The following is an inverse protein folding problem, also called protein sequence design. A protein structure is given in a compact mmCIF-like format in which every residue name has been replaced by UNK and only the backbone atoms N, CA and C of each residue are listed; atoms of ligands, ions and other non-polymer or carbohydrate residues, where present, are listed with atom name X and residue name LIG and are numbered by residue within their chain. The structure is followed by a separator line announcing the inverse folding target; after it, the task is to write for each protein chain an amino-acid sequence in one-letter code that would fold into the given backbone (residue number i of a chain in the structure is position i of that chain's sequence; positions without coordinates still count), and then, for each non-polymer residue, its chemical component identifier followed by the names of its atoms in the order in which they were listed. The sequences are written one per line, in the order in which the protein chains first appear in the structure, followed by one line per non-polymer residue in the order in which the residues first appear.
data_IF_171672293613
#
_entry.id   IF_171672293613
#
_cell.length_a   1.000
_cell.length_b   1.000
_cell.length_c   1.000
_cell.angle_alpha   90.00
_cell.angle_beta   90.00
_cell.angle_gamma   90.00
#
_symmetry.space_group_name_H-M   'P 1'
#
loop_
_entity.id
_entity.type
_entity.pdbx_description
1 polymer ?
#
# COMPACT_ATOMS: atom_id res chain seq x y z
N UNK A 1 0.52 -17.86 5.02
CA UNK A 1 -0.65 -17.77 5.11
C UNK A 1 -2.00 -17.93 6.94
N UNK A 2 -1.44 -18.91 7.38
CA UNK A 2 -2.24 -19.12 8.88
C UNK A 2 -2.07 -18.06 9.72
N UNK A 3 -1.15 -16.63 9.25
CA UNK A 3 -0.95 -15.80 10.55
C UNK A 3 -1.46 -14.53 10.11
N UNK A 4 -2.26 -14.41 8.89
CA UNK A 4 -3.76 -13.33 8.56
C UNK A 4 -4.95 -13.46 8.77
N UNK A 5 -5.38 -14.76 8.80
CA UNK A 5 -6.78 -15.13 9.05
C UNK A 5 -6.90 -14.53 10.46
N UNK A 6 -6.25 -14.60 11.55
CA UNK A 6 -6.92 -13.95 12.34
C UNK A 6 -7.59 -12.41 12.58
N UNK A 7 -6.24 -11.10 11.27
CA UNK A 7 -6.60 -9.99 11.08
C UNK A 7 -7.58 -9.88 10.11
N UNK A 8 -7.56 -10.62 9.18
CA UNK A 8 -8.69 -10.80 8.16
C UNK A 8 -10.14 -10.63 8.96
N UNK A 9 -10.47 -12.03 9.85
CA UNK A 9 -11.61 -12.39 10.69
C UNK A 9 -11.92 -11.06 11.67
N UNK A 10 -10.64 -10.38 12.12
CA UNK A 10 -10.54 -9.08 13.19
C UNK A 10 -11.33 -7.95 12.24
N UNK A 11 -10.94 -7.66 11.00
CA UNK A 11 -11.49 -6.31 10.48
C UNK A 11 -13.00 -6.91 10.01
N UNK A 12 -13.40 -8.35 9.30
CA UNK A 12 -14.38 -8.47 8.98
C UNK A 12 -15.20 -8.54 10.40
N UNK A 13 -14.85 -8.76 11.51
CA UNK A 13 -16.09 -8.48 12.85
C UNK A 13 -15.98 -6.95 13.10
N UNK A 14 -15.11 -6.62 13.41
CA UNK A 14 -14.91 -5.03 13.41
C UNK A 14 -15.90 -4.35 12.13
N UNK A 15 -16.01 -4.84 10.62
CA UNK A 15 -17.01 -4.27 10.18
C UNK A 15 -18.32 -4.77 10.49
N UNK A 16 -18.62 -5.84 11.08
CA UNK A 16 -20.20 -6.26 11.39
C UNK A 16 -20.43 -5.80 12.76
N UNK A 17 -19.67 -5.58 13.00
CA UNK A 17 -20.48 -4.89 15.16
C UNK A 17 -21.16 -3.70 14.27
N UNK A 18 -20.42 -2.83 13.73
CA UNK A 18 -20.63 -1.61 12.98
C UNK A 18 -22.43 -1.57 12.75
N UNK A 19 -22.59 -2.72 11.98
CA UNK A 19 -24.14 -2.41 10.92
C UNK A 19 -25.69 -2.28 11.89
N UNK A 20 -25.46 -2.70 13.50
CA UNK A 20 -26.35 -2.39 14.31
C UNK A 20 -26.08 -0.53 15.49
N UNK A 21 -25.10 -0.23 14.89
CA UNK A 21 -25.15 1.43 15.32
C UNK A 21 -25.61 2.20 14.48
N UNK A 22 -25.77 1.71 13.20
CA UNK A 22 -26.03 2.55 12.20
C UNK A 22 -27.64 2.89 12.31
N UNK A 23 -28.21 1.70 12.72
CA UNK A 23 -29.58 2.28 12.41
C UNK A 23 -30.29 2.99 13.58
N UNK A 24 -28.96 3.15 14.85
CA UNK A 24 -30.01 3.81 15.97
C UNK A 24 -29.60 5.47 15.98
N UNK A 25 -28.81 6.42 15.53
CA UNK A 25 -29.05 7.75 15.48
C UNK A 25 -29.74 8.81 14.48
N UNK A 26 -30.64 9.44 15.18
CA UNK A 26 -30.80 10.58 15.12
C UNK A 26 -30.17 11.48 14.61
N UNK A 27 -29.77 12.45 13.80
CA UNK A 27 -28.63 13.55 13.97
C UNK A 27 -29.19 14.28 15.15
N UNK A 28 -28.12 14.85 16.22
CA UNK A 28 -28.44 15.59 17.59
C UNK A 28 -27.86 17.11 16.49
N UNK A 29 -28.73 18.22 16.45
CA UNK A 29 -28.39 19.48 15.75
C UNK A 29 -27.46 19.68 16.62
N UNK A 30 -25.66 20.00 16.18
CA UNK A 30 -25.01 20.13 17.19
C UNK A 30 -25.31 21.82 17.35
N UNK A 31 -25.21 22.27 18.53
CA UNK A 31 -25.06 23.72 18.95
C UNK A 31 -23.61 23.64 18.78
N UNK A 32 -23.67 25.44 18.37
CA UNK A 32 -22.12 25.79 18.38
C UNK A 32 -21.28 26.09 19.80
N UNK A 33 -20.76 25.23 20.40
CA UNK A 33 -20.13 24.99 21.30
C UNK A 33 -18.45 25.32 20.74
N UNK A 34 -18.28 26.21 21.52
CA UNK A 34 -16.66 26.18 21.50
C UNK A 34 -15.55 24.95 21.75
N UNK A 35 -15.57 24.32 20.59
CA UNK A 35 -14.74 22.89 20.61
C UNK A 35 -13.82 22.66 21.41
N UNK A 36 -14.04 21.55 22.09
CA UNK A 36 -12.87 21.78 23.07
C UNK A 36 -12.04 20.94 22.49
N UNK A 37 -10.30 21.01 23.12
CA UNK A 37 -9.37 20.89 22.27
C UNK A 37 -9.23 19.52 21.75
N UNK A 38 -9.61 18.15 22.87
CA UNK A 38 -9.58 17.03 22.36
C UNK A 38 -10.73 16.68 21.56
N UNK A 39 -11.61 17.19 20.65
CA UNK A 39 -12.48 16.97 20.01
C UNK A 39 -12.12 17.36 18.85
N UNK A 40 -11.52 18.25 18.58
CA UNK A 40 -10.49 19.01 17.54
C UNK A 40 -9.73 17.82 17.00
N UNK A 41 -8.68 17.51 18.02
CA UNK A 41 -7.61 16.50 17.50
C UNK A 41 -8.52 15.28 17.32
N UNK A 42 -9.56 14.52 17.53
CA UNK A 42 -10.05 13.66 17.32
C UNK A 42 -10.63 13.11 15.95
N UNK A 43 -11.38 14.61 15.21
CA UNK A 43 -11.87 14.94 14.50
C UNK A 43 -10.45 15.07 13.06
N UNK A 44 -9.97 15.81 13.41
CA UNK A 44 -8.45 15.63 12.61
C UNK A 44 -8.08 14.10 12.48
N UNK A 45 -7.66 13.85 13.61
CA UNK A 45 -6.95 12.32 13.38
C UNK A 45 -7.91 10.99 12.65
N UNK A 46 -9.03 11.21 12.84
CA UNK A 46 -10.19 10.36 11.77
C UNK A 46 -10.05 11.30 10.34
N UNK A 47 -9.89 12.19 10.29
CA UNK A 47 -9.81 12.61 8.64
C UNK A 47 -8.74 12.06 8.20
N UNK A 48 -7.46 12.38 8.79
CA UNK A 48 -6.17 11.65 8.63
C UNK A 48 -6.01 10.55 7.85
N UNK A 49 -6.65 9.86 8.64
CA UNK A 49 -7.03 8.40 8.85
C UNK A 49 -7.70 7.92 7.67
N UNK A 50 -8.93 8.29 8.11
CA UNK A 50 -9.83 8.45 6.00
C UNK A 50 -8.95 8.84 4.62
N UNK A 51 -8.10 9.62 5.17
CA UNK A 51 -7.74 10.14 3.35
C UNK A 51 -6.27 9.41 3.11
N UNK A 52 -5.70 8.58 4.77
CA UNK A 52 -4.76 8.09 4.18
C UNK A 52 -5.16 6.83 3.79
N UNK A 53 -6.52 6.00 4.21
CA UNK A 53 -7.12 4.92 3.27
C UNK A 53 -7.78 5.11 2.12
N UNK A 54 -7.99 6.23 1.47
CA UNK A 54 -8.52 6.41 0.37
C UNK A 54 -7.86 8.12 -0.22
N UNK A 55 -6.92 8.24 -0.64
CA UNK A 55 -6.37 9.53 -0.88
C UNK A 55 -7.44 10.90 -1.53
N UNK A 56 -7.34 10.38 -3.04
CA UNK A 56 -8.01 10.99 -3.87
C UNK A 56 -9.40 11.28 -3.39
N UNK A 57 -9.86 10.07 -2.91
CA UNK A 57 -11.68 10.29 -2.31
C UNK A 57 -11.46 11.49 -1.05
N UNK A 58 -10.97 10.80 -0.31
CA UNK A 58 -10.49 11.23 0.86
C UNK A 58 -10.36 13.39 0.84
N UNK A 59 -9.25 13.58 0.32
CA UNK A 59 -9.20 14.86 -0.20
C UNK A 59 -9.97 15.55 -0.75
N UNK A 60 -10.19 14.54 -1.83
CA UNK A 60 -11.66 15.35 -2.11
C UNK A 60 -13.01 15.94 -1.90
N UNK A 61 -12.81 14.82 -1.28
CA UNK A 61 -14.60 15.24 -0.23
C UNK A 61 -14.43 16.40 0.79
N UNK A 62 -13.34 16.25 1.42
CA UNK A 62 -13.29 17.37 2.38
C UNK A 62 -13.05 18.67 1.84
N UNK A 63 -12.24 18.75 0.37
CA UNK A 63 -12.18 20.38 -0.41
C UNK A 63 -13.48 20.28 -1.02
N UNK A 64 -14.32 19.58 -1.29
CA UNK A 64 -15.78 19.79 -1.78
C UNK A 64 -16.76 20.45 -0.52
N UNK A 65 -16.23 19.52 0.51
CA UNK A 65 -17.19 19.65 1.80
C UNK A 65 -16.50 21.16 2.17
N UNK A 66 -14.94 21.84 2.48
CA UNK A 66 -14.82 23.28 2.56
C UNK A 66 -15.57 24.00 1.54
N UNK A 67 -15.42 23.76 0.48
CA UNK A 67 -15.84 24.80 -0.26
C UNK A 67 -17.38 24.99 -0.09
N UNK A 68 -18.24 24.23 0.11
CA UNK A 68 -20.02 24.50 0.41
C UNK A 68 -19.73 25.38 1.95
N UNK A 69 -19.17 25.12 2.84
CA UNK A 69 -19.12 25.54 4.04
C UNK A 69 -19.01 27.12 3.72
N UNK A 70 -18.00 27.31 2.99
CA UNK A 70 -17.55 28.80 2.95
C UNK A 70 -18.81 29.91 2.31
N UNK A 71 -19.15 30.77 2.85
CA UNK A 71 -20.36 31.33 2.14
C UNK A 71 -20.11 32.58 1.49
N UNK A 72 -18.91 33.37 1.69
CA UNK A 72 -18.36 34.57 1.14
C UNK A 72 -17.54 34.02 0.07
N UNK A 73 -17.20 34.85 -1.11
CA UNK A 73 -16.37 35.07 -2.12
C UNK A 73 -14.60 35.45 -1.54
N UNK A 74 -14.86 35.78 -0.30
CA UNK A 74 -13.73 36.20 0.13
C UNK A 74 -13.03 35.10 1.24
N UNK A 75 -14.46 34.38 1.49
CA UNK A 75 -13.73 32.77 2.64
C UNK A 75 -13.09 32.03 1.23
N UNK A 76 -14.21 31.46 0.46
CA UNK A 76 -13.94 30.73 -1.16
C UNK A 76 -12.16 31.09 -1.28
N UNK A 77 -12.13 32.11 -0.96
CA UNK A 77 -10.69 32.70 -2.36
C UNK A 77 -9.32 31.87 -1.17
N UNK A 78 -9.66 32.20 0.05
CA UNK A 78 -8.77 32.02 0.97
C UNK A 78 -8.68 30.58 1.60
N UNK A 79 -9.33 29.50 1.26
CA UNK A 79 -9.16 27.89 1.04
C UNK A 79 -8.42 27.71 0.21
N UNK A 80 -7.65 26.64 1.03
CA UNK A 80 -6.34 25.71 0.52
C UNK A 80 -6.69 25.36 -0.87
N UNK A 81 -5.63 24.78 -1.57
CA UNK A 81 -6.09 24.88 -3.51
C UNK A 81 -6.96 23.45 -3.47
N UNK A 82 -6.90 22.25 -2.53
CA UNK A 82 -7.39 21.47 -2.67
C UNK A 82 -8.69 21.24 -2.44
N UNK A 83 -9.31 22.18 -2.10
CA UNK A 83 -10.45 23.04 -1.98
C UNK A 83 -11.63 23.65 -3.12
N UNK A 84 -10.76 24.17 -3.67
CA UNK A 84 -11.19 24.91 -4.56
C UNK A 84 -11.84 23.71 -6.02
N UNK A 85 -12.88 24.36 -6.93
CA UNK A 85 -13.69 22.91 -7.65
C UNK A 85 -12.43 22.24 -8.71
N UNK A 86 -11.65 23.64 -9.65
CA UNK A 86 -11.04 22.68 -10.43
C UNK A 86 -10.02 21.62 -9.91
N UNK A 87 -9.99 21.30 -8.48
CA UNK A 87 -8.99 20.16 -8.09
C UNK A 87 -10.24 19.23 -7.28
N UNK A 88 -10.98 19.53 -6.63
CA UNK A 88 -12.06 18.38 -5.84
C UNK A 88 -13.11 17.65 -6.84
N UNK A 89 -13.48 18.48 -7.82
CA UNK A 89 -14.30 18.23 -9.02
C UNK A 89 -14.02 17.13 -10.07
N UNK A 90 -12.85 17.41 -10.41
CA UNK A 90 -12.01 16.53 -11.49
C UNK A 90 -11.42 14.96 -10.32
N UNK A 91 -11.12 15.19 -8.93
CA UNK A 91 -10.55 14.54 -8.68
C UNK A 91 -11.65 13.15 -8.15
N UNK A 92 -12.87 13.95 -7.61
CA UNK A 92 -14.14 13.04 -7.78
C UNK A 92 -14.55 12.78 -9.13
N UNK A 93 -14.62 13.03 -10.14
CA UNK A 93 -14.93 12.14 -11.31
C UNK A 93 -13.66 11.44 -11.81
N UNK A 94 -12.30 11.43 -11.55
CA UNK A 94 -11.90 10.12 -11.42
C UNK A 94 -12.04 9.23 -10.37
N UNK A 95 -12.24 9.19 -9.26
CA UNK A 95 -13.02 8.50 -8.40
C UNK A 95 -14.07 7.06 -8.84
N UNK A 96 -15.00 8.10 -9.63
CA UNK A 96 -16.05 7.70 -10.37
C UNK A 96 -15.75 7.03 -11.33
N UNK A 97 -14.84 7.42 -11.96
CA UNK A 97 -14.34 6.66 -13.32
C UNK A 97 -13.53 4.96 -12.62
N UNK A 98 -12.88 5.40 -11.75
CA UNK A 98 -12.34 4.11 -11.46
C UNK A 98 -13.14 3.21 -11.02
N UNK A 99 -14.27 3.65 -9.93
CA UNK A 99 -15.97 2.83 -9.55
C UNK A 99 -16.25 1.90 -11.09
N UNK A 100 -16.20 2.90 -11.82
CA UNK A 100 -17.36 2.46 -13.30
C UNK A 100 -16.25 1.45 -13.86
N UNK A 101 -15.12 1.74 -13.46
CA UNK A 101 -13.21 0.72 -14.20
C UNK A 101 -14.15 -0.92 -13.86
N UNK A 102 -14.11 -0.62 -12.16
CA UNK A 102 -14.00 -1.69 -11.20
C UNK A 102 -15.65 -2.56 -11.61
N UNK A 103 -16.66 -1.98 -11.91
CA UNK A 103 -17.97 -2.60 -12.22
C UNK A 103 -17.52 -4.00 -13.44
N UNK A 104 -17.08 -2.73 -14.39
CA UNK A 104 -16.57 -3.18 -15.97
C UNK A 104 -15.56 -4.59 -15.88
N UNK A 105 -14.44 -4.02 -15.05
CA UNK A 105 -13.34 -5.26 -14.97
C UNK A 105 -13.60 -6.36 -14.01
N UNK A 106 -14.66 -6.48 -13.21
CA UNK A 106 -14.91 -7.93 -12.86
C UNK A 106 -15.24 -8.72 -14.16
N UNK A 107 -15.93 -8.50 -15.24
CA UNK A 107 -16.54 -8.77 -16.56
C UNK A 107 -15.18 -9.31 -17.66
N UNK A 108 -13.95 -8.36 -17.50
CA UNK A 108 -12.96 -7.92 -18.70
C UNK A 108 -11.80 -9.86 -18.43
N UNK A 109 -11.49 -9.82 -19.42
CA UNK A 109 -10.55 -10.88 -19.16
C UNK A 109 -9.22 -10.27 -18.75
N UNK A 110 -8.40 -11.74 -18.07
CA UNK A 110 -7.11 -10.60 -17.24
C UNK A 110 -6.16 -10.64 -17.72
N UNK A 111 -6.23 -10.46 -19.40
CA UNK A 111 -4.93 -9.21 -20.32
C UNK A 111 -5.38 -7.89 -20.26
N UNK A 112 -6.69 -7.51 -20.13
CA UNK A 112 -7.42 -6.36 -20.71
C UNK A 112 -7.55 -5.96 -19.02
N UNK A 113 -7.48 -6.18 -18.27
CA UNK A 113 -7.93 -6.08 -16.68
C UNK A 113 -6.50 -5.77 -16.12
N UNK A 114 -5.62 -6.20 -16.54
CA UNK A 114 -4.33 -5.77 -15.87
C UNK A 114 -3.38 -4.67 -15.84
N UNK A 115 -3.69 -3.85 -17.22
CA UNK A 115 -3.15 -2.56 -17.76
C UNK A 115 -3.78 -1.70 -16.87
N UNK A 116 -5.45 -1.79 -16.73
CA UNK A 116 -6.12 -0.43 -15.87
C UNK A 116 -5.81 -1.18 -14.39
N UNK A 117 -5.36 -2.39 -13.82
CA UNK A 117 -5.01 -2.17 -12.49
C UNK A 117 -3.91 -1.26 -11.98
N UNK A 118 -2.88 -1.42 -13.26
CA UNK A 118 -1.32 -0.83 -13.19
C UNK A 118 -1.75 0.61 -12.89
N UNK A 119 -2.50 1.23 -13.76
CA UNK A 119 -2.73 2.15 -13.82
C UNK A 119 -3.59 2.90 -12.33
N UNK A 120 -4.49 1.85 -11.98
CA UNK A 120 -5.06 2.27 -10.62
C UNK A 120 -3.97 2.46 -9.25
N UNK A 121 -2.72 1.26 -9.59
CA UNK A 121 -1.87 1.31 -8.66
C UNK A 121 -1.31 3.02 -8.80
N UNK A 122 -0.57 3.03 -9.72
CA UNK A 122 0.16 4.02 -9.99
C UNK A 122 -0.35 5.72 -9.83
N UNK A 123 -1.84 5.49 -9.95
CA UNK A 123 -3.11 6.96 -9.81
C UNK A 123 -2.94 7.29 -8.07
N UNK A 124 -2.95 5.70 -7.58
CA UNK A 124 -3.16 5.28 -5.90
C UNK A 124 -2.12 6.02 -5.17
N UNK A 125 -0.52 5.92 -5.94
CA UNK A 125 0.84 6.53 -5.38
C UNK A 125 0.51 8.06 -5.62
N UNK A 126 -0.05 8.70 -6.91
CA UNK A 126 0.16 9.62 -7.23
C UNK A 126 -0.64 10.70 -6.04
N UNK A 127 -2.06 9.92 -6.11
CA UNK A 127 -2.89 10.32 -4.75
C UNK A 127 -2.00 10.57 -3.82
N UNK A 128 -1.71 9.77 -3.04
CA UNK A 128 -0.75 9.65 -1.96
C UNK A 128 0.11 10.59 -1.72
N UNK A 129 0.38 11.12 -2.92
CA UNK A 129 1.53 12.28 -2.27
C UNK A 129 0.74 13.25 -2.56
N UNK A 130 -0.41 13.58 -3.38
CA UNK A 130 -0.93 14.67 -3.40
C UNK A 130 -2.12 15.21 -1.96
N UNK A 131 -2.25 13.87 -1.29
CA UNK A 131 -2.99 13.79 0.08
C UNK A 131 -2.45 14.12 1.06
N UNK A 132 -1.04 13.28 1.14
CA UNK A 132 -0.14 14.29 1.98
C UNK A 132 0.00 15.52 2.12
N UNK A 133 0.36 16.01 1.15
CA UNK A 133 0.67 17.33 0.89
C UNK A 133 -0.34 18.07 1.26
N UNK A 134 -1.85 18.01 1.30
CA UNK A 134 -2.95 18.34 1.96
C UNK A 134 -3.20 18.30 3.19
N UNK A 135 -2.55 17.25 3.92
CA UNK A 135 -3.58 16.62 5.33
C UNK A 135 -1.84 17.21 5.96
N UNK A 136 -0.75 16.86 5.96
CA UNK A 136 0.43 16.87 6.86
C UNK A 136 0.18 18.17 7.29
N UNK A 137 0.04 19.40 6.71
CA UNK A 137 0.46 20.84 7.11
C UNK A 137 -0.40 20.86 7.89
N UNK A 138 -1.55 20.41 7.93
CA UNK A 138 -2.80 20.85 8.65
C UNK A 138 -2.80 20.07 10.33
N UNK A 139 -2.11 18.42 10.32
CA UNK A 139 -1.66 17.65 11.58
C UNK A 139 -0.48 18.44 11.93
N UNK A 140 0.74 18.88 11.53
CA UNK A 140 1.13 19.75 11.85
C UNK A 140 1.25 20.78 13.02
N UNK A 141 0.55 21.75 12.16
CA UNK A 141 -0.03 23.07 12.39
C UNK A 141 -0.98 23.07 14.03
N UNK A 142 -2.07 22.15 14.19
CA UNK A 142 -2.79 21.55 15.08
C UNK A 142 -1.93 20.80 16.32
N UNK A 143 -1.37 19.57 15.87
CA UNK A 143 -0.72 18.98 16.57
C UNK A 143 0.37 20.35 17.69
N UNK A 144 1.19 21.28 17.05
CA UNK A 144 1.74 22.37 17.47
C UNK A 144 0.85 22.94 18.62
N UNK A 145 -0.20 23.28 17.99
CA UNK A 145 -1.00 24.25 18.88
C UNK A 145 -1.24 23.41 20.20
N UNK A 146 -1.61 22.28 20.33
CA UNK A 146 -2.77 21.64 21.10
C UNK A 146 -0.89 21.04 22.17
N UNK A 147 -0.07 20.89 21.72
CA UNK A 147 1.23 20.81 23.01
C UNK A 147 1.14 22.03 23.44
N UNK A 148 1.02 23.26 22.98
CA UNK A 148 1.31 25.09 23.22
C UNK A 148 -0.16 25.18 24.17
N UNK A 149 -1.25 24.87 24.03
CA UNK A 149 -2.47 25.01 24.71
C UNK A 149 -2.39 23.91 25.84
N UNK A 150 -1.90 22.69 25.55
CA UNK A 150 -2.11 21.56 27.10
C UNK A 150 -0.79 22.02 28.17
N UNK A 151 0.40 22.70 27.60
CA UNK A 151 1.38 23.41 28.59
C UNK A 151 1.01 24.34 29.25
N UNK A 152 -0.25 25.19 29.42
CA UNK A 152 -0.85 26.24 29.86
C UNK A 152 0.00 27.39 29.59
N UNK A 153 0.69 27.40 28.50
CA UNK A 153 1.42 28.85 28.33
C UNK A 153 0.40 29.54 28.34
N UNK A 154 0.42 31.07 28.66
CA UNK A 154 0.31 32.08 28.36
C UNK A 154 0.04 32.25 27.18
N UNK A 155 -1.01 33.22 26.32
CA UNK A 155 -0.54 33.44 25.24
C UNK A 155 0.27 34.24 24.51
N UNK A 156 1.42 34.53 25.09
CA UNK A 156 2.28 35.68 25.03
C UNK A 156 3.62 35.05 25.45
N UNK A 157 3.57 34.02 25.85
CA UNK A 157 4.49 32.70 26.49
C UNK A 157 4.50 31.82 26.11
N UNK A 158 5.25 31.35 24.58
CA UNK A 158 5.64 29.74 24.31
C UNK A 158 6.24 29.09 24.85
N UNK A 159 6.40 28.79 25.93
CA UNK A 159 7.14 28.20 27.00
C UNK A 159 6.57 26.90 27.31
N UNK A 160 7.17 26.07 27.06
CA UNK A 160 6.44 24.47 27.70
C UNK A 160 7.92 24.02 28.85
N UNK A 161 7.31 23.21 29.87
CA UNK A 161 8.01 22.93 30.69
C UNK A 161 9.77 22.89 30.29
N UNK A 162 10.28 22.86 29.01
CA UNK A 162 11.69 23.61 28.27
C UNK A 162 12.23 24.99 29.10
N UNK A 163 11.00 25.74 29.11
CA UNK A 163 11.42 26.91 29.96
C UNK A 163 12.08 27.32 31.33
N UNK A 164 12.60 26.16 31.54
CA UNK A 164 13.62 26.33 32.98
C UNK A 164 14.74 26.41 31.81
N UNK A 165 15.01 26.92 31.06
CA UNK A 165 16.33 27.24 30.14
C UNK A 165 15.81 28.95 29.96
N UNK A 166 16.55 29.80 30.07
CA UNK A 166 16.33 31.00 29.69
C UNK A 166 16.48 30.95 28.22
N UNK A 167 16.07 30.66 27.26
CA UNK A 167 15.55 31.11 25.99
C UNK A 167 14.29 31.78 25.48
N UNK A 168 14.22 32.70 27.08
CA UNK A 168 13.18 33.45 26.37
C UNK A 168 12.91 34.68 25.41
N UNK A 169 13.81 34.49 24.23
CA UNK A 169 13.53 35.31 23.28
C UNK A 169 13.08 34.05 21.88
N UNK A 170 13.31 33.05 22.24
CA UNK A 170 13.01 32.17 20.81
C UNK A 170 11.58 31.29 21.00
N UNK A 171 11.13 32.21 19.79
CA UNK A 171 9.77 31.79 19.58
C UNK A 171 9.65 30.15 19.16
N UNK A 172 9.62 28.98 20.01
CA UNK A 172 9.86 27.80 19.95
C UNK A 172 8.65 26.70 19.08
N UNK A 173 7.54 27.57 18.69
CA UNK A 173 6.84 27.31 17.88
C UNK A 173 6.84 26.41 16.72
N UNK A 174 8.47 26.95 16.18
CA UNK A 174 8.86 26.73 14.69
C UNK A 174 9.91 24.99 14.79
N UNK A 175 10.12 25.21 16.47
CA UNK A 175 10.79 23.96 16.81
C UNK A 175 9.46 22.51 16.85
N UNK A 176 8.44 23.00 17.51
CA UNK A 176 7.79 22.11 17.96
C UNK A 176 7.15 21.83 16.38
N UNK A 177 7.21 22.44 15.37
CA UNK A 177 6.49 22.29 13.83
C UNK A 177 7.57 21.22 13.18
N UNK A 178 8.22 21.63 13.67
CA UNK A 178 9.43 20.61 12.99
C UNK A 178 9.62 19.30 13.84
N UNK A 179 9.42 19.34 14.92
CA UNK A 179 9.29 18.10 15.52
C UNK A 179 7.71 17.29 15.13
N UNK A 180 6.96 18.33 15.15
CA UNK A 180 5.72 17.46 14.19
C UNK A 180 5.48 17.13 13.15
N UNK A 181 6.28 17.43 11.91
CA UNK A 181 6.83 16.90 10.55
C UNK A 181 6.66 15.75 10.62
N UNK A 182 7.86 14.91 11.23
CA UNK A 182 8.30 13.96 11.05
C UNK A 182 7.30 13.02 11.49
N UNK A 183 6.46 13.32 12.44
CA UNK A 183 5.83 12.24 13.37
C UNK A 183 4.34 12.22 12.71
N UNK A 184 3.68 13.08 11.97
CA UNK A 184 2.33 13.60 11.21
C UNK A 184 3.04 13.04 9.81
N UNK A 185 4.08 12.77 9.07
CA UNK A 185 4.82 11.83 8.02
C UNK A 185 4.34 10.37 8.17
N UNK A 186 4.86 10.04 9.39
CA UNK A 186 4.94 8.45 9.88
C UNK A 186 3.70 8.04 9.97
N UNK A 187 2.70 8.84 10.71
CA UNK A 187 1.27 8.04 10.71
C UNK A 187 0.61 8.27 9.92
N UNK A 188 0.46 9.36 8.51
CA UNK A 188 -0.14 9.34 7.81
C UNK A 188 0.70 7.73 6.44
N UNK A 189 2.11 8.04 6.62
CA UNK A 189 2.83 6.78 5.99
C UNK A 189 2.23 5.42 6.30
N UNK A 190 2.43 5.48 7.29
CA UNK A 190 1.93 3.56 7.60
C UNK A 190 0.44 3.03 7.22
N UNK A 191 -0.33 4.10 7.52
CA UNK A 191 -1.91 3.84 7.36
C UNK A 191 -2.01 4.02 5.40
N UNK A 192 -1.78 5.10 4.91
CA UNK A 192 -1.43 4.96 3.39
C UNK A 192 -0.78 3.64 2.94
N UNK A 193 0.78 3.23 3.58
CA UNK A 193 1.13 2.31 3.25
C UNK A 193 0.43 0.94 3.00
N UNK A 194 -0.15 1.08 3.84
CA UNK A 194 -0.98 -0.49 4.32
C UNK A 194 -1.98 -0.64 3.98
N UNK A 195 -2.67 0.72 3.46
CA UNK A 195 -4.06 1.10 2.12
C UNK A 195 -3.48 0.87 0.89
N UNK A 196 -2.48 1.10 0.40
CA UNK A 196 -1.50 1.11 -0.54
C UNK A 196 -1.65 -0.67 -1.17
N UNK A 197 -0.93 -1.17 0.24
CA UNK A 197 -0.58 -2.55 -0.40
C UNK A 197 -1.97 -3.50 -0.66
N UNK A 198 -3.69 -3.06 -0.21
CA UNK A 198 -4.27 -3.66 -0.76
C UNK A 198 -4.16 -3.31 -2.27
N UNK A 199 -3.96 -2.33 -2.91
CA UNK A 199 -4.14 -2.27 -4.41
C UNK A 199 -2.71 -3.10 -4.59
N UNK A 200 -1.45 -3.14 -4.67
CA UNK A 200 -0.95 -4.04 -4.81
C UNK A 200 -1.29 -5.62 -5.21
N UNK A 201 -2.33 -5.77 -3.80
CA UNK A 201 -2.49 -7.02 -4.15
C UNK A 201 -3.99 -7.60 -4.60
N UNK A 202 -4.65 -7.03 -5.14
CA UNK A 202 -5.27 -6.82 -6.07
C UNK A 202 -4.59 -6.28 -7.90
N UNK A 203 -3.65 -5.46 -7.62
CA UNK A 203 -2.85 -5.96 -8.89
C UNK A 203 -1.94 -7.13 -9.39
N UNK A 204 -1.71 -7.62 -8.13
CA UNK A 204 -1.06 -9.63 -8.32
C UNK A 204 -2.22 -10.30 -8.03
N UNK A 205 -3.52 -10.27 -7.71
CA UNK A 205 -4.48 -11.15 -7.97
C UNK A 205 -4.85 -11.06 -9.49
N UNK A 206 -5.02 -12.43 -9.97
CA UNK A 206 -5.57 -12.94 -11.17
C UNK A 206 -7.30 -12.68 -11.09
N UNK A 207 -7.59 -13.14 -9.99
CA UNK A 207 -9.72 -13.16 -9.47
C UNK A 207 -9.88 -12.36 -9.40
N UNK A 208 -11.00 -11.58 -9.91
CA UNK A 208 -12.20 -10.31 -9.84
C UNK A 208 -12.46 -10.58 -8.77
N UNK A 209 -13.06 -11.68 -8.10
CA UNK A 209 -13.90 -11.94 -6.65
C UNK A 209 -12.89 -11.70 -5.89
N UNK A 210 -11.64 -11.74 -5.78
CA UNK A 210 -10.78 -11.25 -4.73
C UNK A 210 -10.49 -9.75 -4.77
N UNK A 211 -10.07 -9.28 -5.42
CA UNK A 211 -10.14 -7.88 -6.37
C UNK A 211 -11.58 -6.79 -5.45
N UNK A 212 -12.47 -7.88 -5.80
CA UNK A 212 -14.18 -6.94 -5.17
C UNK A 212 -14.05 -7.11 -4.14
N UNK A 213 -13.68 -7.90 -3.10
CA UNK A 213 -13.56 -8.46 -1.79
C UNK A 213 -12.50 -7.60 -1.52
N UNK A 214 -11.17 -7.25 -1.68
CA UNK A 214 -10.00 -6.35 -1.27
C UNK A 214 -10.84 -4.98 -1.24
N UNK A 215 -11.11 -4.28 -2.06
CA UNK A 215 -11.90 -3.29 -2.42
C UNK A 215 -12.82 -2.65 -1.85
N UNK A 216 -14.14 -4.06 -1.38
CA UNK A 216 -15.04 -4.06 -0.26
C UNK A 216 -14.50 -3.82 0.80
N UNK A 217 -13.71 -4.76 1.15
CA UNK A 217 -13.02 -4.08 2.85
C UNK A 217 -12.06 -2.57 2.90
N UNK A 218 -11.84 -2.33 1.79
CA UNK A 218 -10.83 -1.05 1.85
C UNK A 218 -11.93 0.14 1.70
N UNK A 219 -13.36 0.02 1.05
CA UNK A 219 -14.60 0.92 1.06
C UNK A 219 -14.94 0.64 2.38
N UNK A 220 -15.33 -0.13 3.09
CA UNK A 220 -16.38 -0.82 4.33
C UNK A 220 -15.31 0.20 5.55
N UNK A 221 -13.87 -0.04 5.54
CA UNK A 221 -13.25 0.23 6.32
C UNK A 221 -13.59 2.41 6.16
N UNK A 222 -12.99 2.58 5.12
CA UNK A 222 -13.60 3.90 5.00
C UNK A 222 -14.61 4.29 5.61
N UNK A 223 -15.57 3.87 4.90
CA UNK A 223 -16.94 4.30 5.54
C UNK A 223 -17.10 4.13 7.08
N UNK A 224 -16.75 2.41 8.18
CA UNK A 224 -16.55 2.68 9.42
C UNK A 224 -16.08 3.81 9.48
N UNK A 225 -14.82 4.79 9.72
CA UNK A 225 -13.88 5.51 10.39
C UNK A 225 -14.96 6.59 9.84
N UNK A 226 -15.45 7.23 8.66
CA UNK A 226 -16.36 8.78 8.21
C UNK A 226 -17.95 8.45 9.24
N UNK A 227 -18.50 7.32 8.96
CA UNK A 227 -19.66 7.03 9.65
C UNK A 227 -19.54 7.26 11.66
N UNK A 228 -18.23 6.77 12.02
CA UNK A 228 -17.90 6.80 13.45
C UNK A 228 -17.47 8.23 13.87
N UNK A 229 -16.98 8.95 13.46
CA UNK A 229 -16.53 10.05 13.21
C UNK A 229 -17.95 11.15 13.12
N UNK A 230 -19.00 10.74 12.27
CA UNK A 230 -20.43 11.56 12.18
C UNK A 230 -21.03 10.92 13.50
N UNK A 231 -21.01 9.92 14.23
CA UNK A 231 -21.58 10.10 15.53
C UNK A 231 -21.24 10.68 16.51
N UNK A 232 -19.64 10.37 16.78
CA UNK A 232 -19.10 10.68 18.01
C UNK A 232 -17.87 10.92 17.48
N UNK A 233 -16.72 12.32 17.61
CA UNK A 233 -15.51 12.12 16.79
C UNK A 233 -14.42 11.71 17.94
N UNK A 234 -14.88 11.30 19.30
CA UNK A 234 -13.92 10.60 19.91
C UNK A 234 -14.02 8.96 20.02
N UNK A 235 -15.21 8.42 19.37
CA UNK A 235 -15.46 7.16 18.73
C UNK A 235 -14.66 7.00 17.25
N UNK A 236 -14.53 7.97 16.39
CA UNK A 236 -13.79 7.66 14.96
C UNK A 236 -12.50 8.04 15.86
N UNK A 237 -12.02 8.88 16.54
CA UNK A 237 -10.12 8.73 16.47
C UNK A 237 -10.01 7.47 17.61
N UNK A 238 -10.89 6.63 18.13
CA UNK A 238 -10.19 5.35 18.95
C UNK A 238 -10.15 4.61 17.86
N UNK A 239 -10.97 4.66 16.77
CA UNK A 239 -11.21 4.09 15.54
C UNK A 239 -9.94 3.75 14.88
N UNK A 240 -9.73 4.79 14.64
CA UNK A 240 -8.10 5.71 14.03
C UNK A 240 -7.13 5.11 14.67
N UNK A 241 -7.14 5.15 16.04
CA UNK A 241 -5.85 4.78 16.82
C UNK A 241 -5.55 3.18 16.18
N UNK A 242 -7.03 2.19 16.40
CA UNK A 242 -6.74 1.53 16.16
C UNK A 242 -5.92 0.72 14.77
N UNK A 243 -6.63 1.77 13.69
CA UNK A 243 -6.35 1.34 12.41
C UNK A 243 -4.61 1.48 12.47
N UNK A 244 -4.34 2.92 12.89
CA UNK A 244 -2.91 3.53 13.14
C UNK A 244 -1.85 2.32 13.80
N UNK A 245 -2.12 1.32 14.90
CA UNK A 245 -1.69 0.35 15.42
C UNK A 245 -1.66 -0.79 14.65
N UNK A 246 -2.91 -1.03 13.89
CA UNK A 246 -3.05 -2.54 12.80
C UNK A 246 -1.64 -2.00 11.74
N UNK A 247 -1.51 -0.79 11.10
CA UNK A 247 -1.04 -0.15 9.93
C UNK A 247 0.72 -0.33 10.44
N UNK A 248 0.70 0.37 11.89
CA UNK A 248 2.02 0.27 12.06
C UNK A 248 2.62 -1.61 12.14
N UNK A 249 1.72 -2.19 13.17
CA UNK A 249 2.70 -3.79 12.90
C UNK A 249 2.31 -4.07 11.63
N UNK A 250 1.94 -4.16 10.29
CA UNK A 250 1.63 -4.54 8.88
C UNK A 250 2.55 -3.60 8.30
N UNK A 251 3.04 -2.52 8.62
CA UNK A 251 4.47 -1.90 7.46
C UNK A 251 5.05 -2.40 6.88
N UNK A 252 6.21 -2.93 7.62
CA UNK A 252 7.16 -4.10 7.07
C UNK A 252 6.75 -4.84 5.99
N UNK A 253 5.62 -5.22 6.31
CA UNK A 253 4.79 -6.55 4.89
C UNK A 253 4.64 -5.64 4.05
N UNK A 254 3.68 -4.38 4.34
CA UNK A 254 3.41 -3.38 3.53
C UNK A 254 4.18 -3.07 2.39
N UNK A 255 5.14 -2.67 2.99
CA UNK A 255 6.28 -1.86 2.33
C UNK A 255 7.50 -2.59 1.36
N UNK A 256 7.45 -4.15 2.01
CA UNK A 256 7.69 -4.80 0.93
C UNK A 256 7.03 -5.29 -0.37
N UNK A 257 5.54 -5.09 -0.44
CA UNK A 257 4.62 -5.73 -0.86
C UNK A 257 4.72 -4.00 -1.99
N UNK A 258 4.38 -2.98 -1.77
CA UNK A 258 4.62 -1.93 -2.51
C UNK A 258 5.89 -1.75 -3.00
N UNK A 259 7.11 -1.93 -2.66
CA UNK A 259 8.30 -2.23 -3.38
C UNK A 259 8.05 -2.59 -4.72
N UNK A 260 8.09 -4.47 -4.49
CA UNK A 260 7.15 -5.36 -5.50
C UNK A 260 6.13 -4.60 -6.74
N UNK A 261 5.21 -4.26 -5.91
CA UNK A 261 4.01 -3.60 -6.99
C UNK A 261 4.94 -2.47 -7.84
N UNK A 262 5.76 -1.34 -7.24
CA UNK A 262 6.42 -0.34 -7.88
C UNK A 262 6.99 -0.67 -9.01
N UNK A 263 7.93 -1.46 -8.72
CA UNK A 263 8.96 -2.20 -9.69
C UNK A 263 8.10 -3.05 -10.76
N UNK A 264 7.24 -3.91 -10.81
CA UNK A 264 6.05 -4.02 -11.58
C UNK A 264 5.24 -3.21 -12.56
N UNK A 265 4.97 -2.28 -11.73
CA UNK A 265 4.21 -1.23 -12.46
C UNK A 265 5.53 -0.12 -13.61
N UNK A 266 6.04 -0.42 -12.89
CA UNK A 266 7.61 0.26 -13.81
C UNK A 266 7.45 -0.05 -14.92
N UNK A 267 8.29 -1.66 -14.68
CA UNK A 267 8.56 -2.58 -15.48
C UNK A 267 7.18 -3.02 -16.93
N UNK A 268 6.28 -2.54 -16.23
CA UNK A 268 4.77 -3.04 -17.06
C UNK A 268 5.26 -1.67 -18.25
N UNK A 269 4.96 -0.52 -17.33
CA UNK A 269 4.76 0.80 -18.57
C UNK A 269 6.13 0.98 -19.12
N UNK A 270 7.51 0.89 -19.02
CA UNK A 270 8.85 0.87 -19.80
C UNK A 270 8.47 0.13 -20.77
N UNK A 271 7.63 -1.19 -20.47
CA UNK A 271 8.06 -2.38 -21.41
C UNK A 271 9.19 -3.30 -21.29
N UNK A 272 9.89 -2.96 -20.14
CA UNK A 272 11.14 -2.81 -19.82
C UNK A 272 11.57 -4.51 -20.35
N UNK A 273 10.58 -5.95 -19.84
CA UNK A 273 11.03 -6.90 -21.13
C UNK A 273 11.21 -6.89 -22.42
N UNK A 274 11.79 -5.65 -23.33
CA UNK A 274 12.08 -5.83 -24.82
C UNK A 274 13.75 -5.45 -24.82
N UNK A 275 13.60 -4.72 -23.53
CA UNK A 275 14.86 -3.94 -23.36
C UNK A 275 16.04 -4.53 -22.49
N UNK A 276 15.52 -5.57 -21.45
CA UNK A 276 16.31 -5.74 -20.34
C UNK A 276 17.58 -6.82 -20.86
N UNK A 277 18.71 -6.64 -20.01
CA UNK A 277 19.73 -7.58 -20.46
C UNK A 277 19.63 -7.59 -18.73
N UNK A 278 20.66 -9.80 -18.97
CA UNK A 278 20.94 -9.51 -17.78
C UNK A 278 22.35 -9.73 -17.57
N UNK A 279 22.38 -9.58 -16.19
CA UNK A 279 23.75 -8.59 -16.06
C UNK A 279 24.59 -10.04 -15.26
N UNK A 280 25.94 -10.21 -15.44
CA UNK A 280 27.04 -10.99 -15.30
C UNK A 280 27.01 -10.84 -13.66
N UNK A 281 27.02 -9.21 -13.54
CA UNK A 281 27.16 -9.11 -12.21
C UNK A 281 26.13 -9.10 -11.09
N UNK A 282 25.20 -9.91 -11.09
CA UNK A 282 24.57 -9.65 -10.37
C UNK A 282 22.72 -9.12 -10.89
N UNK A 283 21.82 -9.53 -10.88
CA UNK A 283 20.41 -9.62 -11.30
C UNK A 283 19.09 -8.83 -10.46
N UNK A 284 18.44 -8.03 -10.43
CA UNK A 284 17.32 -7.09 -9.29
C UNK A 284 16.20 -8.23 -9.41
N UNK A 285 15.67 -8.99 -8.07
CA UNK A 285 14.86 -9.79 -7.88
C UNK A 285 14.07 -9.56 -6.62
N UNK A 286 13.08 -10.22 -5.87
CA UNK A 286 13.07 -10.50 -4.93
C UNK A 286 13.07 -11.89 -4.13
N UNK A 287 12.67 -11.72 -2.85
CA UNK A 287 12.92 -13.23 -2.41
C UNK A 287 11.22 -13.40 -2.68
N UNK A 288 10.89 -14.84 -2.59
CA UNK A 288 9.64 -15.33 -2.70
C UNK A 288 9.46 -16.04 -1.48
N UNK A 289 10.45 -16.57 -0.45
CA UNK A 289 9.97 -17.41 0.41
C UNK A 289 10.59 -16.36 1.55
N UNK A 290 10.45 -16.82 2.96
CA UNK A 290 11.34 -16.46 4.26
C UNK A 290 12.74 -17.42 3.74
N UNK A 291 13.65 -16.69 3.81
CA UNK A 291 15.07 -17.39 3.53
C UNK A 291 15.96 -16.53 4.70
N UNK A 292 16.22 -17.95 6.06
CA UNK A 292 17.57 -17.16 6.58
C UNK A 292 17.26 -16.11 7.49
N UNK A 293 15.68 -16.44 7.75
CA UNK A 293 15.51 -14.87 8.41
C UNK A 293 15.27 -13.40 7.83
N UNK A 294 15.27 -13.43 6.43
CA UNK A 294 14.80 -12.59 5.39
C UNK A 294 13.65 -12.71 5.25
N UNK A 295 12.96 -12.00 5.04
CA UNK A 295 11.19 -11.98 5.07
C UNK A 295 10.85 -11.80 3.23
N UNK A 296 9.72 -12.03 3.09
CA UNK A 296 9.29 -12.25 1.86
C UNK A 296 9.37 -10.89 0.77
N UNK A 297 9.35 -10.95 -0.39
CA UNK A 297 9.37 -10.25 -1.02
C UNK A 297 9.75 -8.64 -0.61
N UNK A 298 11.31 -9.19 -0.39
CA UNK A 298 12.51 -8.76 -0.20
C UNK A 298 13.20 -7.96 -0.87
N UNK A 299 13.47 -7.16 -1.48
CA UNK A 299 13.93 -6.60 -2.94
C UNK A 299 15.86 -6.96 -2.63
N UNK A 300 16.14 -7.09 -3.80
CA UNK A 300 17.67 -7.44 -3.44
C UNK A 300 18.51 -7.77 -4.83
N UNK A 301 19.74 -7.71 -4.73
CA UNK A 301 20.73 -8.18 -6.37
C UNK A 301 21.33 -9.97 -5.95
N UNK A 302 20.86 -10.90 -6.60
CA UNK A 302 21.42 -11.97 -7.04
C UNK A 302 22.60 -12.10 -7.54
N UNK A 303 23.42 -12.63 -6.83
CA UNK A 303 24.81 -12.87 -7.65
C UNK A 303 25.51 -14.56 -7.07
N UNK A 304 26.31 -14.94 -8.04
CA UNK A 304 26.85 -16.59 -8.26
C UNK A 304 28.21 -15.64 -8.04
N UNK A 305 28.97 -16.86 -6.58
CA UNK A 305 30.16 -16.79 -6.27
C UNK A 305 30.88 -17.75 -7.48
N UNK A 306 32.53 -17.46 -7.49
CA UNK A 306 33.16 -18.77 -8.27
C UNK A 306 32.69 -19.64 -7.92
N UNK A 307 32.46 -20.45 -6.49
CA UNK A 307 32.12 -21.57 -6.16
C UNK A 307 30.58 -21.83 -6.61
N UNK A 308 30.09 -21.12 -7.29
CA UNK A 308 28.79 -21.42 -7.45
C UNK A 308 27.54 -21.03 -6.70
N UNK A 309 28.10 -20.52 -5.50
CA UNK A 309 27.05 -20.13 -4.52
C UNK A 309 26.26 -19.35 -4.80
N UNK A 310 24.64 -19.21 -4.62
CA UNK A 310 23.89 -18.29 -4.81
C UNK A 310 23.71 -17.29 -3.44
N UNK A 311 23.91 -16.08 -3.70
CA UNK A 311 23.77 -14.97 -2.77
C UNK A 311 23.24 -13.81 -3.11
N UNK A 312 22.06 -13.06 -1.99
CA UNK A 312 21.21 -12.55 -2.51
C UNK A 312 21.69 -11.13 -1.37
N UNK A 313 22.31 -10.41 -1.94
CA UNK A 313 22.39 -8.70 -1.31
C UNK A 313 21.22 -7.98 -1.06
N UNK A 314 20.65 -7.43 -0.09
CA UNK A 314 19.76 -6.72 0.25
C UNK A 314 20.19 -5.75 1.44
N UNK A 315 19.00 -4.89 0.66
CA UNK A 315 19.28 -3.41 1.99
C UNK A 315 17.73 -3.39 2.60
N UNK A 316 18.06 -3.65 3.75
CA UNK A 316 16.18 -3.61 4.68
C UNK A 316 15.78 -1.98 4.60
N UNK A 317 14.63 -2.16 4.34
CA UNK A 317 13.91 -0.57 3.97
C UNK A 317 14.27 0.29 2.65
N UNK A 318 15.16 -0.83 2.03
CA UNK A 318 16.00 -0.28 0.73
C UNK A 318 17.63 1.04 1.47
N UNK A 319 17.20 1.22 2.73
CA UNK A 319 18.57 2.71 3.21
C UNK A 319 18.75 1.97 4.53
N UNK A 320 18.77 0.82 4.88
CA UNK A 320 19.78 0.23 5.95
C UNK A 320 21.07 -0.71 5.35
N UNK A 321 21.86 -1.08 6.29
CA UNK A 321 23.05 -1.13 5.37
C UNK A 321 23.46 -2.81 5.01
N UNK A 322 23.61 -3.15 3.47
CA UNK A 322 23.96 -4.14 2.89
C UNK A 322 23.97 -5.31 3.88
N UNK A 323 23.18 -5.65 3.84
CA UNK A 323 23.40 -7.43 4.11
C UNK A 323 23.12 -8.71 2.69
N UNK A 324 23.72 -10.03 3.17
CA UNK A 324 23.64 -10.88 2.86
C UNK A 324 22.89 -12.72 2.92
N UNK A 325 22.01 -12.75 2.08
CA UNK A 325 21.08 -14.31 2.71
C UNK A 325 22.24 -15.73 1.59
N UNK A 326 22.30 -16.42 1.74
CA UNK A 326 22.71 -17.46 0.97
C UNK A 326 21.01 -18.33 0.35
N UNK A 327 21.07 -18.19 -1.30
CA UNK A 327 19.69 -19.06 -2.04
C UNK A 327 20.32 -20.68 -1.86
N UNK A 328 19.57 -21.53 -1.35
CA UNK A 328 19.50 -22.64 -1.60
C UNK A 328 19.49 -22.86 -3.08
N UNK A 329 20.18 -23.72 -3.50
CA UNK A 329 20.51 -24.16 -4.58
C UNK A 329 19.96 -25.53 -5.21
N UNK A 330 19.73 -26.28 -4.29
CA UNK A 330 19.02 -27.86 -4.48
C UNK A 330 17.67 -27.71 -5.02
N UNK A 331 17.33 -28.37 -6.46
CA UNK A 331 16.52 -28.63 -6.85
C UNK A 331 16.08 -27.86 -7.61
N UNK A 332 16.80 -26.17 -8.07
CA UNK A 332 16.07 -24.80 -8.54
C UNK A 332 15.41 -25.02 -9.98
N UNK A 333 14.27 -24.55 -10.38
CA UNK A 333 13.67 -24.65 -11.46
C UNK A 333 13.40 -23.16 -11.75
N UNK A 334 13.50 -22.91 -12.95
CA UNK A 334 12.43 -21.10 -13.01
C UNK A 334 11.27 -21.42 -13.86
N UNK A 335 10.33 -21.41 -13.01
CA UNK A 335 8.84 -21.03 -12.92
C UNK A 335 8.50 -20.09 -14.13
N UNK A 336 7.76 -19.98 -15.13
CA UNK A 336 7.43 -19.04 -16.42
C UNK A 336 6.03 -19.15 -15.97
N UNK A 337 5.79 -17.77 -15.19
CA UNK A 337 4.48 -17.36 -15.33
C UNK A 337 3.99 -16.44 -15.95
N UNK A 338 3.02 -16.16 -15.61
CA UNK A 338 2.07 -15.08 -16.81
C UNK A 338 2.08 -13.48 -17.32
N UNK A 339 2.73 -12.83 -15.28
CA UNK A 339 2.33 -11.55 -15.57
C UNK A 339 4.25 -11.32 -14.74
N UNK A 340 4.56 -12.40 -14.09
CA UNK A 340 5.75 -12.79 -13.48
C UNK A 340 6.33 -13.93 -13.65
N UNK A 341 7.83 -14.12 -13.31
CA UNK A 341 8.67 -15.54 -13.32
C UNK A 341 8.57 -15.57 -12.11
N UNK A 342 9.36 -16.81 -11.16
CA UNK A 342 9.98 -17.31 -10.47
C UNK A 342 10.44 -18.60 -10.31
N UNK A 343 11.54 -18.41 -8.97
CA UNK A 343 12.65 -19.56 -9.18
C UNK A 343 12.10 -19.98 -7.54
N UNK A 344 11.55 -21.50 -8.32
CA UNK A 344 11.50 -23.10 -7.57
C UNK A 344 12.68 -23.65 -6.40
N UNK A 345 12.37 -23.99 -5.48
CA UNK A 345 13.20 -24.62 -4.70
C UNK A 345 12.51 -25.89 -4.79
N UNK A 346 13.58 -27.01 -3.98
CA UNK A 346 12.81 -28.48 -3.58
C UNK A 346 12.13 -28.19 -2.25
N UNK A 347 11.34 -28.22 -1.55
CA UNK A 347 11.00 -28.07 -0.24
C UNK A 347 11.20 -29.92 0.65
N UNK A 348 12.26 -30.12 1.35
CA UNK A 348 12.46 -32.02 1.70
C UNK A 348 11.52 -31.86 2.82
N UNK A 349 10.50 -31.01 3.24
CA UNK A 349 10.12 -30.97 4.12
C UNK A 349 8.64 -31.70 4.32
N UNK A 350 8.32 -30.97 2.62
CA UNK A 350 7.13 -30.70 2.41
C UNK A 350 6.47 -31.55 0.74
N UNK A 351 7.95 -31.98 0.51
CA UNK A 351 8.16 -32.82 -1.05
C UNK A 351 7.27 -32.06 -2.00
N UNK A 352 7.06 -30.66 -2.24
CA UNK A 352 6.47 -30.01 -2.78
C UNK A 352 7.68 -28.09 -3.37
N UNK A 353 7.44 -28.17 -4.54
CA UNK A 353 8.15 -26.91 -5.13
C UNK A 353 7.64 -25.42 -4.03
N UNK A 354 8.30 -25.02 -3.87
CA UNK A 354 8.24 -23.86 -2.71
C UNK A 354 9.12 -22.48 -3.59
N UNK A 355 8.35 -21.49 -3.91
CA UNK A 355 8.90 -20.45 -4.71
C UNK A 355 9.67 -19.57 -3.87
N UNK A 356 11.14 -19.81 -4.02
CA UNK A 356 12.19 -18.83 -3.04
C UNK A 356 12.75 -17.87 -3.82
N UNK A 357 12.06 -17.49 -5.06
CA UNK A 357 12.56 -16.14 -5.98
C UNK A 357 11.51 -15.83 -6.35
N UNK A 358 11.32 -14.20 -6.49
CA UNK A 358 10.41 -13.69 -7.53
C UNK A 358 11.18 -13.09 -8.50
N UNK A 359 10.76 -12.91 -9.40
CA UNK A 359 11.56 -12.50 -10.79
C UNK A 359 10.43 -11.42 -11.48
N UNK A 360 10.12 -10.42 -11.23
CA UNK A 360 9.76 -8.83 -12.16
C UNK A 360 9.38 -9.29 -13.64
N UNK A 361 8.40 -8.34 -13.96
CA UNK A 361 7.86 -8.65 -15.32
C UNK A 361 9.39 -8.06 -15.97
N UNK A 362 9.76 -8.23 -16.12
CA UNK A 362 11.10 -7.85 -17.46
C UNK A 362 11.71 -8.90 -17.25
N UNK A 363 11.58 -9.78 -16.46
CA UNK A 363 12.36 -10.84 -16.92
C UNK A 363 11.67 -12.29 -18.14
N UNK A 364 10.54 -11.62 -18.40
CA UNK A 364 9.41 -12.27 -19.06
C UNK A 364 9.59 -12.71 -20.33
N UNK A 365 10.23 -14.12 -20.55
CA UNK A 365 10.68 -14.20 -22.05
C UNK A 365 12.11 -14.05 -22.20
N UNK A 366 12.69 -14.03 -20.77
CA UNK A 366 14.20 -14.31 -20.62
C UNK A 366 14.76 -15.60 -19.57
N UNK A 367 13.62 -16.26 -18.93
CA UNK A 367 13.56 -17.18 -18.19
C UNK A 367 14.57 -18.13 -18.17
N UNK A 368 14.81 -18.73 -19.45
CA UNK A 368 15.98 -19.72 -19.97
C UNK A 368 17.39 -19.45 -19.95
N UNK A 369 17.34 -17.63 -20.29
CA UNK A 369 18.49 -17.18 -20.26
C UNK A 369 19.06 -17.03 -18.92
N UNK A 370 18.10 -16.27 -18.14
CA UNK A 370 18.50 -16.70 -16.69
C UNK A 370 18.32 -17.84 -16.08
N UNK A 371 18.02 -18.90 -16.54
CA UNK A 371 18.18 -20.46 -15.69
C UNK A 371 19.33 -20.97 -16.78
N UNK A 372 20.15 -20.67 -17.49
CA UNK A 372 21.23 -20.72 -18.15
C UNK A 372 22.42 -19.91 -17.30
N UNK A 373 22.06 -18.62 -16.74
CA UNK A 373 23.63 -17.83 -16.22
C UNK A 373 23.56 -18.07 -14.66
N UNK A 374 22.32 -18.94 -13.97
CA UNK A 374 22.99 -19.36 -13.16
C UNK A 374 22.80 -20.80 -12.49
N UNK A 375 22.62 -21.35 -13.95
CA UNK A 375 23.16 -22.98 -13.69
C UNK A 375 21.87 -23.37 -13.28
N UNK A 376 20.81 -22.89 -13.00
CA UNK A 376 19.65 -23.65 -12.67
C UNK A 376 19.18 -24.90 -13.84
N UNK A 377 18.40 -25.96 -13.23
CA UNK A 377 17.92 -27.12 -14.17
C UNK A 377 17.26 -26.66 -14.83
N UNK A 378 16.55 -26.32 -15.24
CA UNK A 378 15.33 -25.49 -16.55
C UNK A 378 14.55 -24.56 -15.91
N UNK A 379 13.40 -24.84 -16.79
CA UNK A 379 12.39 -24.08 -17.05
C UNK A 379 10.79 -24.92 -16.63
N UNK A 380 9.76 -24.20 -16.18
CA UNK A 380 8.90 -24.79 -16.13
C UNK A 380 7.42 -24.17 -15.84
N UNK A 381 6.45 -24.05 -16.57
CA UNK A 381 4.83 -23.70 -16.54
C UNK A 381 4.68 -23.79 -14.24
N UNK A 382 4.29 -22.26 -14.52
CA UNK A 382 3.19 -22.07 -13.47
C UNK A 382 2.30 -21.45 -13.04
N UNK A 383 1.67 -21.72 -12.34
CA UNK A 383 0.40 -20.99 -12.05
C UNK A 383 -0.73 -21.10 -13.22
N UNK A 384 -1.60 -19.50 -13.56
CA UNK A 384 -2.43 -19.45 -14.52
C UNK A 384 -1.88 -20.14 -15.96
N UNK A 385 -0.11 -19.85 -16.25
CA UNK A 385 -0.15 -20.31 -17.69
C UNK A 385 0.10 -21.92 -17.48
N UNK A 386 0.32 -22.70 -16.54
CA UNK A 386 0.28 -24.17 -16.47
C UNK A 386 -1.34 -24.67 -16.28
N UNK A 387 -2.29 -23.78 -15.67
CA UNK A 387 -3.44 -24.34 -15.58
C UNK A 387 -4.06 -23.97 -16.96
N UNK A 388 -3.65 -23.09 -17.68
CA UNK A 388 -4.07 -22.86 -19.08
C UNK A 388 -3.95 -23.99 -20.01
N UNK A 389 -2.24 -24.41 -19.92
CA UNK A 389 -1.80 -25.68 -20.87
C UNK A 389 -2.35 -26.63 -20.60
N UNK A 390 -2.92 -27.18 -19.24
CA UNK A 390 -3.81 -28.23 -18.59
C UNK A 390 -4.86 -28.13 -19.28
N UNK A 391 -5.66 -26.95 -19.03
CA UNK A 391 -7.20 -26.64 -20.48
C UNK A 391 -7.28 -27.06 -21.35
N UNK A 392 -5.86 -26.52 -22.49
CA UNK A 392 -5.73 -26.65 -23.50
C UNK A 392 -5.47 -28.63 -23.90
N UNK A 393 -4.71 -28.68 -22.86
CA UNK A 393 -4.36 -30.36 -23.41
C UNK A 393 -5.31 -31.38 -22.44
N UNK A 394 -6.27 -31.00 -22.43
CA UNK A 394 -7.52 -31.41 -22.01
C UNK A 394 -9.20 -31.55 -23.05
N UNK A 395 -8.54 -30.46 -23.14
CA UNK A 395 -9.55 -30.01 -24.72
C UNK A 395 -9.34 -30.34 -25.99
N UNK A 396 -8.27 -30.93 -26.09
CA UNK A 396 -7.36 -31.72 -26.81
C UNK A 396 -6.53 -30.65 -28.38
N UNK A 397 -6.46 -29.49 -27.56
CA UNK A 397 -5.66 -27.89 -28.22
C UNK A 397 -4.60 -28.04 -27.42
N UNK A 398 -3.56 -28.99 -26.87
CA UNK A 398 -2.18 -29.18 -26.75
C UNK A 398 -1.46 -29.39 -27.60
N UNK A 399 0.09 -29.53 -27.52
CA UNK A 399 1.06 -29.85 -28.96
C UNK A 399 1.08 -31.53 -28.61
N UNK A 400 0.37 -32.78 -29.25
CA UNK A 400 1.27 -33.39 -29.50
C UNK A 400 2.49 -34.07 -29.37
N UNK A 401 2.66 -34.37 -27.87
CA UNK A 401 3.78 -35.50 -27.47
C UNK A 401 4.10 -35.99 -29.00
N UNK A 402 5.18 -35.71 -29.77
CA UNK A 402 5.76 -36.65 -30.45
C UNK A 402 5.87 -37.92 -29.27
N UNK A 403 5.16 -38.96 -29.95
CA UNK A 403 5.72 -40.09 -29.63
C UNK A 403 6.99 -40.39 -29.42
N UNK A 404 7.72 -40.60 -28.57
CA UNK A 404 9.03 -41.31 -28.57
C UNK A 404 9.20 -41.93 -29.04
N UNK A 405 9.81 -42.26 -30.11
CA UNK A 405 10.28 -43.74 -30.99
C UNK A 405 11.18 -44.18 -29.97
N UNK A 406 10.83 -45.60 -29.73
CA UNK A 406 11.46 -46.26 -28.69
C UNK A 406 12.64 -46.78 -29.64
#
# INVERSE_FOLDING_TARGET
MKRFAPLVALMLCLSLLSLPLLAAATPAKAAKTEKAPGLELAALLTQVTGVAISPLLGVSAIGAYRWWEAKTDAEKAALPWFAHPGFWALALLLVVGVAAKDTLGATLPPGWKKPLDVAETVENKVSGLVAAGAVIPSLVTFGSKLIMDSAGAPPDLHATGLAMLPVAAFDSSWLLSILMVPLSVAVFAVVWLSSHAINVLILLSPWGAIDAALKGLRTALLGLVTATAWIDPVVGATLSVVIVIIAYFTSGWAFRLTTFGSVFCWDFFTVRRGRFKLLADGNKLFTGAQLDGVPVRTYGRLFQAADGVLTLKYRPWLVMPEREVIVPREGLVVGCGVFYSEVLGHDPKSDRNRTLLLLPPRYLGHEELFARTYHISGTCEVGLRRAWSWLKEALGFGPKKAAAAV
#
